data_IF_264008321603
#
_entry.id   IF_264008321603
#
_cell.length_a   1.000
_cell.length_b   1.000
_cell.length_c   1.000
_cell.angle_alpha   90.00
_cell.angle_beta   90.00
_cell.angle_gamma   90.00
#
_symmetry.space_group_name_H-M   'P 1'
#
loop_
_entity.id
_entity.type
_entity.pdbx_description
1 polymer ?
#
# COMPACT_ATOMS: atom_id res chain seq x y z
N UNK A 1 3.61 6.33 -59.28
CA UNK A 1 3.35 5.00 -58.60
C UNK A 1 3.80 5.75 -56.63
N UNK A 2 2.51 5.75 -55.87
CA UNK A 2 2.27 6.45 -54.90
C UNK A 2 2.65 5.14 -53.67
N UNK A 3 3.64 4.81 -53.07
CA UNK A 3 4.05 3.79 -52.23
C UNK A 3 3.55 4.07 -51.01
N UNK A 4 2.44 4.31 -50.04
CA UNK A 4 1.76 4.30 -48.91
C UNK A 4 2.68 3.31 -47.99
N UNK A 5 3.51 3.86 -47.55
CA UNK A 5 4.20 2.92 -46.39
C UNK A 5 3.50 3.01 -45.23
N UNK A 6 2.30 1.91 -45.11
CA UNK A 6 1.80 1.88 -43.93
C UNK A 6 2.70 1.85 -43.00
N UNK A 7 3.10 2.61 -41.64
CA UNK A 7 3.60 2.16 -40.51
C UNK A 7 2.76 2.08 -39.31
N UNK A 8 2.47 0.81 -39.25
CA UNK A 8 1.76 -0.23 -38.86
C UNK A 8 2.66 0.36 -37.04
N UNK A 9 2.58 0.98 -36.27
CA UNK A 9 2.74 1.12 -34.81
C UNK A 9 1.80 0.30 -33.77
N UNK A 10 2.21 -0.80 -33.63
CA UNK A 10 1.96 -1.31 -32.69
C UNK A 10 2.43 -0.87 -31.55
N UNK A 11 1.60 -0.04 -30.74
CA UNK A 11 1.62 0.88 -29.83
C UNK A 11 1.79 -0.90 -28.81
N UNK A 12 2.46 -1.32 -28.03
CA UNK A 12 2.44 -1.98 -27.22
C UNK A 12 1.39 -1.55 -26.01
N UNK A 13 0.38 -1.53 -26.42
CA UNK A 13 -0.67 -1.13 -25.04
C UNK A 13 0.25 -1.54 -23.46
N UNK A 14 1.04 -1.08 -22.58
CA UNK A 14 1.51 -0.91 -21.52
C UNK A 14 0.04 -0.64 -20.26
N UNK A 15 -0.37 -1.58 -20.35
CA UNK A 15 -1.60 -1.53 -18.87
C UNK A 15 -0.18 -1.54 -17.73
N UNK A 16 -0.59 -0.48 -17.71
CA UNK A 16 0.18 0.32 -16.38
C UNK A 16 -1.28 -0.55 -15.38
N UNK A 17 -0.90 -1.72 -15.38
CA UNK A 17 -1.52 -2.46 -13.70
C UNK A 17 -1.58 -1.43 -12.75
N UNK A 18 -2.89 0.07 -12.50
CA UNK A 18 -2.65 0.71 -11.56
C UNK A 18 -2.84 -0.15 -10.31
N UNK A 19 -3.46 -0.97 -10.52
CA UNK A 19 -3.31 -2.10 -8.89
C UNK A 19 -2.41 -2.38 -8.29
N UNK A 20 -0.94 -2.89 -9.25
CA UNK A 20 -0.01 -3.15 -9.02
C UNK A 20 0.71 -2.41 -8.26
N UNK A 21 0.50 -1.02 -7.92
CA UNK A 21 1.54 -0.28 -6.99
C UNK A 21 0.49 0.59 -6.17
N UNK A 22 -0.62 0.21 -6.17
CA UNK A 22 -1.57 0.50 -4.68
C UNK A 22 -1.20 0.01 -3.36
N UNK A 23 -1.10 1.54 -2.76
CA UNK A 23 -0.15 0.86 -1.03
C UNK A 23 -1.49 0.17 -0.55
N UNK A 24 -0.89 0.26 1.05
CA UNK A 24 -1.80 -0.28 1.69
C UNK A 24 -2.47 0.72 3.16
N UNK A 25 -3.54 0.49 3.06
CA UNK A 25 -4.79 0.88 3.84
C UNK A 25 -4.05 -0.02 5.48
N UNK A 26 -3.68 0.70 6.52
CA UNK A 26 -3.30 -0.74 7.59
C UNK A 26 -4.11 0.46 8.82
N UNK A 27 -4.76 -0.12 9.73
CA UNK A 27 -5.20 0.54 10.52
C UNK A 27 -4.65 -0.35 12.06
N UNK A 28 -4.39 0.47 13.34
CA UNK A 28 -3.75 0.23 14.42
C UNK A 28 -5.01 0.05 15.51
N UNK A 29 -5.13 -0.96 16.21
CA UNK A 29 -5.69 -1.22 17.13
C UNK A 29 -5.15 -1.69 18.37
N UNK A 30 -6.04 -1.03 19.38
CA UNK A 30 -5.23 -1.08 20.99
C UNK A 30 -5.96 -2.06 21.30
N UNK A 31 -5.92 -2.87 22.55
CA UNK A 31 -6.15 -4.20 23.30
C UNK A 31 -7.45 -4.46 23.55
N UNK A 32 -8.51 -3.13 23.29
CA UNK A 32 -9.98 -3.18 23.50
C UNK A 32 -10.36 -3.50 21.75
N UNK A 33 -9.48 -4.10 20.62
CA UNK A 33 -10.36 -3.77 19.61
C UNK A 33 -10.91 -2.53 18.44
N UNK A 34 -10.33 -1.36 19.55
CA UNK A 34 -10.51 0.17 18.85
C UNK A 34 -9.13 0.10 18.26
N UNK A 35 -9.74 0.79 16.69
CA UNK A 35 -8.58 1.67 15.88
C UNK A 35 -8.30 3.26 16.77
N UNK A 36 -6.92 3.30 16.72
CA UNK A 36 -6.47 4.14 17.61
C UNK A 36 -5.28 4.98 16.43
N UNK A 37 -5.33 4.45 15.29
CA UNK A 37 -4.93 5.13 14.40
C UNK A 37 -4.66 4.46 12.66
N UNK A 38 -5.04 5.18 11.59
CA UNK A 38 -4.60 4.38 10.51
C UNK A 38 -3.86 5.26 8.88
N UNK A 39 -3.41 4.69 8.01
CA UNK A 39 -2.83 5.49 7.34
C UNK A 39 -2.51 4.60 6.23
N UNK A 40 -2.14 5.00 4.84
CA UNK A 40 -1.75 4.37 3.52
C UNK A 40 -0.05 4.57 3.44
N UNK A 41 0.36 3.10 3.49
CA UNK A 41 1.68 2.85 3.10
C UNK A 41 2.20 2.40 2.65
N UNK A 42 2.95 2.70 2.52
CA UNK A 42 3.99 2.46 0.97
C UNK A 42 4.57 1.33 0.97
N UNK A 43 4.13 0.20 -0.01
CA UNK A 43 4.72 -1.18 -0.10
C UNK A 43 6.17 -1.31 -0.39
N UNK A 44 6.60 -0.29 -0.91
CA UNK A 44 8.12 -0.10 -1.17
C UNK A 44 8.98 0.53 0.02
N UNK A 45 8.07 1.31 0.50
CA UNK A 45 8.87 2.35 1.80
C UNK A 45 8.63 2.57 3.04
N UNK A 46 7.19 1.46 3.34
CA UNK A 46 6.47 1.47 4.35
C UNK A 46 6.23 2.69 4.81
N UNK A 47 5.83 3.32 6.11
CA UNK A 47 5.57 4.15 6.20
C UNK A 47 5.29 4.71 8.03
N UNK A 48 4.79 5.92 8.48
CA UNK A 48 4.34 6.22 9.58
C UNK A 48 3.10 5.76 9.65
N UNK A 49 2.23 5.56 11.11
CA UNK A 49 1.13 5.90 11.40
C UNK A 49 0.91 6.41 12.86
N UNK A 50 0.86 7.48 13.26
CA UNK A 50 0.35 8.53 14.28
C UNK A 50 -0.59 7.63 14.81
N UNK A 51 -0.27 6.68 16.44
CA UNK A 51 -1.55 6.08 17.26
C UNK A 51 -1.17 6.73 18.62
N UNK A 52 -2.09 7.01 19.36
CA UNK A 52 -2.26 7.74 20.86
C UNK A 52 -0.70 8.44 21.04
N UNK A 53 -0.50 9.50 20.13
CA UNK A 53 0.56 10.58 20.33
C UNK A 53 2.09 10.18 19.64
N UNK A 54 2.09 8.52 19.43
CA UNK A 54 3.07 8.26 18.85
C UNK A 54 3.45 8.00 17.33
N UNK A 55 4.43 7.40 16.82
CA UNK A 55 4.84 7.37 15.35
C UNK A 55 5.10 5.82 15.12
N UNK A 56 4.00 4.73 14.73
CA UNK A 56 4.57 3.52 14.86
C UNK A 56 5.11 3.14 12.91
N UNK A 57 6.45 2.64 13.13
CA UNK A 57 6.79 2.59 11.45
C UNK A 57 6.09 1.20 11.12
N UNK A 58 5.06 1.07 10.48
CA UNK A 58 4.43 0.24 9.46
C UNK A 58 4.95 -0.32 8.22
N UNK A 59 5.23 -1.76 8.19
CA UNK A 59 5.85 -2.10 6.72
C UNK A 59 4.73 -3.14 6.27
N UNK A 60 4.30 -2.93 4.44
CA UNK A 60 3.43 -3.96 4.15
C UNK A 60 3.86 -4.95 3.00
N UNK A 61 3.81 -5.97 2.80
CA UNK A 61 4.18 -7.01 1.39
C UNK A 61 3.33 -6.46 0.36
N UNK A 62 3.32 -6.86 -0.64
CA UNK A 62 2.78 -6.58 -1.95
C UNK A 62 1.20 -7.11 -1.95
N UNK A 63 0.71 -7.66 -0.90
CA UNK A 63 -0.35 -8.29 -0.84
C UNK A 63 -1.20 -7.92 0.27
N UNK A 64 -0.54 -6.32 0.99
CA UNK A 64 -0.46 -6.14 1.82
C UNK A 64 -1.01 -6.85 3.25
N UNK A 65 0.25 -7.86 3.52
CA UNK A 65 0.50 -8.05 4.67
C UNK A 65 1.31 -7.53 5.28
N UNK A 66 1.37 -7.55 6.91
CA UNK A 66 1.68 -6.44 7.63
C UNK A 66 2.56 -6.84 8.42
N UNK A 67 3.37 -6.13 8.61
CA UNK A 67 4.97 -5.83 9.61
C UNK A 67 4.77 -4.95 10.94
N UNK A 68 4.72 -4.47 11.21
CA UNK A 68 4.85 -2.78 12.68
C UNK A 68 6.46 -3.41 13.70
N UNK A 69 6.76 -2.27 13.50
CA UNK A 69 7.81 -2.15 14.20
C UNK A 69 7.93 -1.28 15.72
N UNK A 70 8.03 -1.63 17.00
CA UNK A 70 7.69 -1.67 18.09
C UNK A 70 6.18 -1.23 18.46
N UNK A 71 5.24 -2.46 17.96
CA UNK A 71 3.70 -2.60 18.39
C UNK A 71 3.89 -2.48 19.86
N UNK A 72 2.81 -1.79 21.08
CA UNK A 72 2.63 -2.37 21.88
C UNK A 72 2.40 -4.35 21.87
N UNK A 73 2.79 -4.94 23.28
CA UNK A 73 2.29 -6.61 22.80
C UNK A 73 1.12 -6.72 22.61
N UNK A 74 -0.38 -5.73 23.43
CA UNK A 74 -1.73 -5.88 23.26
C UNK A 74 -2.17 -5.38 22.53
N UNK A 75 -1.21 -4.74 21.40
CA UNK A 75 -2.08 -3.96 20.17
C UNK A 75 -1.87 -5.04 18.67
N UNK A 76 -2.87 -4.91 18.30
CA UNK A 76 -2.67 -5.36 16.38
C UNK A 76 -2.61 -5.10 15.71
N UNK A 77 -2.21 -5.00 14.06
CA UNK A 77 -2.56 -4.27 13.29
C UNK A 77 -3.36 -4.97 12.14
N UNK A 78 -4.37 -4.21 11.10
CA UNK A 78 -5.31 -4.54 10.49
C UNK A 78 -5.46 -3.91 9.03
N UNK A 79 -4.75 -5.07 8.04
CA UNK A 79 -5.06 -4.21 6.91
C UNK A 79 -6.38 -4.38 6.46
N UNK A 80 -6.88 -3.08 5.69
CA UNK A 80 -7.84 -2.30 5.19
C UNK A 80 -8.19 -2.42 3.44
N UNK A 81 -7.13 -3.43 2.87
CA UNK A 81 -6.89 -3.25 1.47
C UNK A 81 -6.17 -2.28 1.03
N UNK A 82 -6.05 -2.36 -0.49
CA UNK A 82 -5.19 -1.30 -1.27
C UNK A 82 -5.75 0.54 -1.00
N UNK A 83 -4.65 1.57 -0.73
CA UNK A 83 -5.10 3.17 -1.16
C UNK A 83 -4.38 3.06 -2.77
#
# INVERSE_FOLDING_TARGET
MTHKMKFSAAIPAIFLAAGALADCNVALKNDFDVQVGSGCISKTDGGYILASGKNFFVQVTESCGIDVLYLPNTWSAQSLGPC
#
